data_IF_399185126338
#
_entry.id   IF_399185126338
#
_cell.length_a   1.000
_cell.length_b   1.000
_cell.length_c   1.000
_cell.angle_alpha   90.00
_cell.angle_beta   90.00
_cell.angle_gamma   90.00
#
_symmetry.space_group_name_H-M   'P 1'
#
loop_
_entity.id
_entity.type
_entity.pdbx_description
1 polymer ?
#
# COMPACT_ATOMS: atom_id res chain seq x y z
N UNK A 1 2.37 20.68 -23.41
CA UNK A 1 2.38 19.79 -22.96
C UNK A 1 1.83 18.20 -23.68
N UNK A 2 3.10 17.39 -23.37
CA UNK A 2 2.61 16.22 -23.74
C UNK A 2 1.73 15.42 -23.25
N UNK A 3 0.54 15.03 -24.02
CA UNK A 3 -0.57 14.48 -23.70
C UNK A 3 -0.09 12.63 -23.39
N UNK A 4 -0.44 11.97 -22.60
CA UNK A 4 0.39 10.68 -21.99
C UNK A 4 -1.29 9.75 -22.62
N UNK A 5 -1.23 8.92 -22.80
CA UNK A 5 -2.22 7.40 -23.90
C UNK A 5 -2.01 7.10 -22.29
N UNK A 6 -3.53 6.93 -21.67
CA UNK A 6 -3.89 5.92 -20.82
C UNK A 6 -4.16 4.44 -21.44
N UNK A 7 -3.60 3.16 -20.86
CA UNK A 7 -4.72 2.18 -21.73
C UNK A 7 -6.25 1.92 -21.18
N UNK A 8 -6.88 1.49 -22.31
CA UNK A 8 -8.25 1.42 -22.08
C UNK A 8 -8.90 0.45 -21.04
N UNK A 9 -8.38 -0.16 -20.58
CA UNK A 9 -8.27 -1.33 -19.43
C UNK A 9 -8.27 -0.77 -17.98
N UNK A 10 -7.59 0.56 -18.35
CA UNK A 10 -7.21 1.50 -16.54
C UNK A 10 -8.44 2.23 -17.10
N UNK A 11 -10.06 1.88 -16.07
CA UNK A 11 -10.79 2.72 -16.00
C UNK A 11 -10.35 3.59 -15.07
N UNK A 12 -10.26 5.12 -15.80
CA UNK A 12 -10.21 6.38 -14.89
C UNK A 12 -11.14 6.55 -14.36
N UNK A 13 -11.41 6.49 -13.11
CA UNK A 13 -12.52 6.38 -11.64
C UNK A 13 -12.10 8.22 -11.87
N UNK A 14 -13.50 8.46 -11.50
CA UNK A 14 -13.38 10.05 -11.49
C UNK A 14 -13.21 10.65 -9.52
N UNK A 15 -11.82 10.51 -10.58
CA UNK A 15 -10.66 10.53 -8.95
C UNK A 15 -9.40 11.71 -9.21
N UNK A 16 -9.67 12.56 -8.24
CA UNK A 16 -8.38 13.17 -8.13
C UNK A 16 -7.08 12.10 -7.87
N UNK A 17 -6.05 12.37 -8.39
CA UNK A 17 -4.55 12.39 -8.15
C UNK A 17 -3.59 13.10 -8.13
N UNK A 18 -2.56 12.88 -6.97
CA UNK A 18 -1.06 13.29 -7.01
C UNK A 18 -0.09 12.50 -8.39
N UNK A 19 0.72 13.60 -8.56
CA UNK A 19 1.67 13.26 -9.44
C UNK A 19 2.09 13.29 -9.38
N UNK A 20 3.88 12.27 -8.89
CA UNK A 20 5.38 12.40 -8.54
C UNK A 20 6.28 12.02 -9.85
N UNK A 21 7.31 12.73 -10.16
CA UNK A 21 8.31 11.91 -10.97
C UNK A 21 9.52 11.96 -9.80
N UNK A 22 9.37 9.98 -10.44
CA UNK A 22 10.74 9.51 -9.56
C UNK A 22 12.04 9.59 -9.83
N UNK A 23 12.75 9.11 -8.92
CA UNK A 23 14.20 9.00 -9.53
C UNK A 23 14.85 8.70 -10.72
N UNK A 24 14.36 8.06 -11.25
CA UNK A 24 14.64 7.31 -12.99
C UNK A 24 13.71 7.75 -14.25
N UNK A 25 12.83 8.72 -13.36
CA UNK A 25 12.16 9.37 -14.71
C UNK A 25 10.45 8.77 -14.79
N UNK A 26 10.21 7.31 -14.12
CA UNK A 26 8.84 6.91 -13.70
C UNK A 26 7.89 7.80 -13.30
N UNK A 27 6.97 8.09 -13.69
CA UNK A 27 5.51 8.96 -13.27
C UNK A 27 4.59 7.93 -12.75
N UNK A 28 4.52 8.39 -11.50
CA UNK A 28 3.55 7.80 -9.81
C UNK A 28 2.13 8.24 -9.78
N UNK A 29 1.34 7.84 -10.40
CA UNK A 29 -0.19 8.20 -9.92
C UNK A 29 -1.00 7.83 -8.59
N UNK A 30 -0.81 8.48 -7.99
CA UNK A 30 -1.32 8.36 -6.09
C UNK A 30 -3.18 8.71 -6.50
N UNK A 31 -3.60 7.92 -6.25
CA UNK A 31 -5.16 8.18 -5.84
C UNK A 31 -5.46 9.21 -4.16
N UNK A 32 -6.01 10.12 -4.45
CA UNK A 32 -6.59 10.82 -3.65
C UNK A 32 -7.89 10.41 -2.68
N UNK A 33 -7.38 9.05 -2.21
CA UNK A 33 -8.34 8.31 -1.38
C UNK A 33 -7.71 8.61 0.18
N UNK A 34 -9.19 8.50 1.06
CA UNK A 34 -8.82 8.53 2.58
C UNK A 34 -8.20 7.58 3.10
N UNK A 35 -7.02 7.53 3.40
CA UNK A 35 -6.08 6.17 4.17
C UNK A 35 -7.44 5.15 4.74
N UNK A 36 -7.08 4.04 4.60
CA UNK A 36 -8.55 3.01 5.14
C UNK A 36 -7.21 3.34 6.75
N UNK A 37 -6.15 3.17 6.68
CA UNK A 37 -5.55 2.34 7.87
C UNK A 37 -5.70 3.63 9.23
N UNK A 38 -6.52 5.01 8.81
CA UNK A 38 -6.82 6.20 9.91
C UNK A 38 -8.22 5.53 10.02
N UNK A 39 -9.04 4.75 9.67
CA UNK A 39 -10.30 4.50 9.80
C UNK A 39 -10.72 3.68 10.65
N UNK A 40 -10.93 3.94 11.92
CA UNK A 40 -11.13 3.18 13.15
C UNK A 40 -12.41 1.96 12.69
N UNK A 41 -13.28 2.59 12.05
CA UNK A 41 -14.46 1.39 11.67
C UNK A 41 -13.92 0.25 10.75
N UNK A 42 -12.74 0.77 9.67
CA UNK A 42 -12.14 0.08 8.97
C UNK A 42 -11.46 -1.36 9.50
N UNK A 43 -10.57 -0.35 10.53
CA UNK A 43 -9.85 -0.87 11.43
C UNK A 43 -10.38 -2.10 12.20
N UNK A 44 -11.68 -1.54 12.94
CA UNK A 44 -12.16 -2.91 13.90
C UNK A 44 -12.95 -3.89 12.82
N UNK A 45 -12.92 -4.06 11.45
CA UNK A 45 -13.53 -5.06 10.98
C UNK A 45 -12.19 -6.17 10.31
N UNK A 46 -10.92 -5.75 10.90
CA UNK A 46 -9.48 -6.52 10.34
C UNK A 46 -9.24 -7.70 11.66
N UNK A 47 -8.53 -8.17 11.87
CA UNK A 47 -7.87 -9.29 12.60
C UNK A 47 -6.85 -8.66 12.56
N UNK A 48 -6.15 -8.27 13.76
CA UNK A 48 -5.06 -7.63 14.27
C UNK A 48 -3.96 -8.45 14.52
N UNK A 49 -3.93 -9.66 14.67
CA UNK A 49 -3.47 -10.64 15.20
C UNK A 49 -2.48 -11.43 13.86
N UNK A 50 -1.08 -11.19 13.98
CA UNK A 50 -0.48 -12.31 13.32
C UNK A 50 0.00 -13.19 14.49
N UNK A 51 0.23 -14.60 13.76
CA UNK A 51 1.28 -15.58 14.02
C UNK A 51 2.55 -15.06 13.62
N UNK A 52 3.72 -14.83 14.79
CA UNK A 52 4.75 -14.56 13.84
C UNK A 52 5.46 -15.48 13.40
N UNK A 53 6.04 -15.27 11.86
CA UNK A 53 6.78 -15.83 11.32
C UNK A 53 8.10 -15.82 11.30
N UNK A 54 8.66 -16.03 12.42
CA UNK A 54 10.13 -15.72 12.80
C UNK A 54 10.76 -17.32 12.18
N UNK A 55 11.34 -16.66 11.24
CA UNK A 55 12.32 -18.01 10.41
C UNK A 55 13.46 -18.23 10.57
N UNK A 56 14.38 -18.06 11.53
CA UNK A 56 15.64 -18.35 11.31
C UNK A 56 15.88 -19.56 12.58
N UNK A 57 17.08 -20.35 12.68
CA UNK A 57 17.78 -21.25 13.53
C UNK A 57 18.03 -20.13 14.73
N UNK A 58 17.27 -20.68 15.56
CA UNK A 58 16.80 -20.18 17.26
C UNK A 58 17.93 -20.72 17.41
N UNK A 59 19.03 -19.82 17.90
CA UNK A 59 20.83 -19.97 18.70
C UNK A 59 20.74 -19.98 19.96
N UNK A 60 20.14 -21.17 20.52
CA UNK A 60 20.07 -21.59 21.67
C UNK A 60 19.12 -21.44 23.36
N UNK A 61 18.31 -19.94 22.87
CA UNK A 61 18.23 -19.20 23.84
C UNK A 61 16.60 -18.77 23.06
N UNK A 62 15.52 -19.39 22.66
CA UNK A 62 14.13 -19.25 22.63
C UNK A 62 13.80 -18.79 23.86
N UNK A 63 13.25 -18.04 24.09
CA UNK A 63 11.80 -17.68 25.23
C UNK A 63 10.82 -18.19 24.52
N UNK A 64 10.33 -19.33 25.00
CA UNK A 64 8.76 -19.48 25.07
C UNK A 64 7.42 -18.86 25.85
N UNK A 65 6.70 -18.06 25.18
CA UNK A 65 5.30 -17.07 25.44
C UNK A 65 4.64 -18.24 25.56
#
# INVERSE_FOLDING_TARGET
MRKISVPKSIKAEDLEYDVFQGRFGELVYLKKIANPFEDEKFLSTHDLTQKEAFSGPLVGKEILD
#
